data_IF_109314656504
#
_entry.id   IF_109314656504
#
_cell.length_a   1.000
_cell.length_b   1.000
_cell.length_c   1.000
_cell.angle_alpha   90.00
_cell.angle_beta   90.00
_cell.angle_gamma   90.00
#
_symmetry.space_group_name_H-M   'P 1'
#
loop_
_entity.id
_entity.type
_entity.pdbx_description
1 polymer ?
#
# COMPACT_ATOMS: atom_id res chain seq x y z
N UNK A 1 -6.59 13.14 -1.12
CA UNK A 1 -5.24 13.88 -2.23
C UNK A 1 -5.00 12.68 -3.44
N UNK A 2 -4.34 11.65 -2.93
CA UNK A 2 -3.91 10.50 -4.10
C UNK A 2 -5.34 10.12 -5.03
N UNK A 3 -6.18 9.66 -4.34
CA UNK A 3 -7.29 8.89 -4.57
C UNK A 3 -8.43 10.19 -5.72
N UNK A 4 -8.40 11.15 -4.82
CA UNK A 4 -9.28 12.06 -6.04
C UNK A 4 -8.63 12.56 -7.24
N UNK A 5 -7.16 12.41 -7.35
CA UNK A 5 -6.17 12.62 -8.18
C UNK A 5 -6.58 11.09 -9.23
N UNK A 6 -6.92 10.34 -9.14
CA UNK A 6 -6.86 9.03 -9.74
C UNK A 6 -8.09 9.09 -10.41
N UNK A 7 -9.31 9.76 -9.35
CA UNK A 7 -10.67 9.40 -10.49
C UNK A 7 -10.64 10.98 -11.22
N UNK A 8 -9.55 12.07 -11.45
CA UNK A 8 -9.10 12.72 -12.95
C UNK A 8 -8.32 12.25 -14.02
N UNK A 9 -8.25 10.68 -14.07
CA UNK A 9 -8.17 9.79 -15.14
C UNK A 9 -9.21 8.83 -15.45
N UNK A 10 -8.52 8.51 -16.67
CA UNK A 10 -9.72 7.28 -17.01
C UNK A 10 -10.01 5.94 -16.15
N UNK A 11 -10.45 5.93 -14.98
CA UNK A 11 -10.14 5.42 -13.77
C UNK A 11 -11.63 5.25 -13.46
N UNK A 12 -12.59 4.43 -13.05
CA UNK A 12 -13.92 4.00 -12.24
C UNK A 12 -13.11 4.04 -10.96
N UNK A 13 -14.28 4.55 -9.98
CA UNK A 13 -14.62 4.59 -8.75
C UNK A 13 -14.09 3.10 -8.48
N UNK A 14 -14.45 2.02 -8.87
CA UNK A 14 -14.52 0.46 -9.13
C UNK A 14 -13.33 0.03 -8.52
N UNK A 15 -12.19 0.56 -9.70
CA UNK A 15 -10.74 0.48 -10.25
C UNK A 15 -10.13 1.73 -8.98
N UNK A 16 -10.42 2.26 -8.57
CA UNK A 16 -9.82 2.96 -7.68
C UNK A 16 -10.33 2.78 -6.19
N UNK A 17 -11.19 2.17 -5.69
CA UNK A 17 -11.46 1.27 -4.94
C UNK A 17 -10.58 0.31 -4.26
N UNK A 18 -10.20 -0.37 -5.36
CA UNK A 18 -8.90 -1.48 -5.50
C UNK A 18 -7.75 -1.34 -4.89
N UNK A 19 -7.30 -0.24 -5.43
CA UNK A 19 -6.20 0.78 -5.41
C UNK A 19 -5.76 0.54 -3.35
N UNK A 20 -5.15 0.23 -3.11
CA UNK A 20 -4.05 0.27 -1.58
C UNK A 20 -3.10 0.82 -1.31
N UNK A 21 -2.82 1.82 -0.14
CA UNK A 21 -1.64 1.90 -0.44
C UNK A 21 -1.44 2.55 1.24
N UNK A 22 0.19 2.49 1.56
CA UNK A 22 1.73 2.45 0.86
C UNK A 22 1.48 0.81 -0.02
N UNK A 23 2.35 0.52 -0.51
CA UNK A 23 2.91 -0.69 -0.47
C UNK A 23 3.97 -0.93 -0.14
N UNK A 24 3.83 -2.65 0.14
CA UNK A 24 4.89 -3.25 0.93
C UNK A 24 4.51 -3.35 2.39
N UNK A 25 5.29 -4.06 3.03
CA UNK A 25 5.23 -4.15 4.28
C UNK A 25 5.47 -3.07 5.24
N UNK A 26 5.33 -2.64 6.89
CA UNK A 26 5.29 -1.83 7.09
C UNK A 26 7.01 -1.95 7.96
N UNK A 27 7.82 -1.90 7.24
CA UNK A 27 9.67 -2.52 7.88
C UNK A 27 10.46 -1.10 8.26
N UNK A 28 9.69 -0.05 8.23
CA UNK A 28 10.31 1.36 8.48
C UNK A 28 11.31 1.68 7.33
N UNK A 29 11.18 1.27 6.28
CA UNK A 29 12.12 1.67 4.78
C UNK A 29 11.84 3.40 4.57
N UNK A 30 13.37 3.25 4.13
CA UNK A 30 13.41 5.40 3.99
C UNK A 30 14.28 4.76 2.91
N UNK A 31 15.03 3.95 2.00
CA UNK A 31 15.99 3.72 0.95
C UNK A 31 15.38 2.67 0.09
N UNK A 32 15.57 3.40 -1.51
CA UNK A 32 14.90 2.45 -2.42
C UNK A 32 15.04 0.64 -2.33
N UNK A 33 16.69 0.25 -1.95
CA UNK A 33 16.38 -1.01 -1.37
C UNK A 33 15.89 -1.85 -0.25
N UNK A 34 15.51 -1.00 0.43
CA UNK A 34 14.58 -1.12 1.70
C UNK A 34 13.20 -1.25 1.66
N UNK A 35 12.91 -0.21 0.45
CA UNK A 35 10.72 -0.10 -0.57
C UNK A 35 11.01 -1.10 -0.90
N UNK A 36 11.75 -1.96 -1.86
CA UNK A 36 11.97 -3.12 -2.49
C UNK A 36 11.56 -4.63 -2.15
N UNK A 37 12.50 -4.55 -0.79
CA UNK A 37 12.64 -5.63 -0.27
C UNK A 37 10.97 -5.70 0.88
N UNK A 38 10.21 -4.54 1.32
CA UNK A 38 9.24 -3.95 1.74
C UNK A 38 8.03 -4.60 1.02
N UNK A 39 8.20 -4.30 -0.23
CA UNK A 39 6.95 -4.64 -1.81
C UNK A 39 7.55 -6.38 -1.80
N UNK A 40 8.47 -6.81 -2.18
CA UNK A 40 8.55 -8.14 -2.10
C UNK A 40 8.45 -8.98 -1.14
N UNK A 41 8.36 -8.76 -0.36
CA UNK A 41 7.43 -9.48 1.15
C UNK A 41 6.22 -9.58 0.91
N UNK A 42 5.50 -7.95 1.05
CA UNK A 42 4.22 -8.14 0.63
C UNK A 42 3.87 -9.16 -0.40
N UNK A 43 4.38 -9.20 -1.35
CA UNK A 43 3.72 -9.94 -2.59
C UNK A 43 4.31 -11.46 -1.99
N UNK A 44 5.10 -11.86 -1.12
CA UNK A 44 5.32 -13.20 -0.95
C UNK A 44 4.02 -13.31 -0.14
N UNK A 45 3.71 -12.44 0.97
CA UNK A 45 3.22 -13.13 2.25
C UNK A 45 1.76 -13.30 1.46
N UNK A 46 1.14 -12.12 0.35
CA UNK A 46 0.03 -12.38 -0.48
C UNK A 46 -0.18 -14.03 -0.93
N UNK A 47 0.92 -14.29 -1.22
CA UNK A 47 1.05 -15.54 -2.12
C UNK A 47 0.90 -16.73 -1.34
N UNK A 48 1.21 -16.42 -0.20
CA UNK A 48 1.32 -17.77 0.77
C UNK A 48 0.14 -17.30 1.85
N UNK A 49 -0.76 -17.04 1.46
CA UNK A 49 -1.80 -16.55 2.30
C UNK A 49 -1.69 -15.80 4.11
N UNK A 50 -0.31 -15.18 4.05
CA UNK A 50 -0.53 -14.86 5.38
C UNK A 50 -1.00 -13.63 5.13
N UNK A 51 -1.81 -13.06 6.22
CA UNK A 51 -2.22 -12.17 6.69
C UNK A 51 -1.52 -10.69 6.70
N UNK A 52 -2.02 -9.63 6.07
CA UNK A 52 -1.23 -8.38 5.79
C UNK A 52 -0.97 -7.69 6.95
N UNK A 53 -0.07 -7.26 7.62
CA UNK A 53 -0.08 -6.27 8.57
C UNK A 53 -0.34 -5.05 7.77
N UNK A 54 -1.63 -4.38 7.76
CA UNK A 54 -1.94 -3.43 7.42
C UNK A 54 -0.89 -2.11 7.72
N UNK A 55 -0.64 -1.22 7.51
CA UNK A 55 -0.29 0.00 7.54
C UNK A 55 -1.06 0.47 9.11
N UNK A 56 -0.13 1.22 10.19
CA UNK A 56 -1.11 1.64 11.04
C UNK A 56 -1.46 2.84 10.55
N UNK A 57 -3.09 2.92 10.92
CA UNK A 57 -3.79 3.99 9.98
C UNK A 57 -3.37 5.02 11.18
N UNK A 58 -2.02 6.13 10.04
CA UNK A 58 -1.51 7.23 10.78
C UNK A 58 -2.91 8.34 10.69
N UNK A 59 -3.33 8.53 12.00
CA UNK A 59 -4.85 9.18 12.13
C UNK A 59 -5.82 8.86 13.15
N UNK A 60 -5.04 8.39 14.38
CA UNK A 60 -5.69 8.70 15.91
C UNK A 60 -5.15 9.25 17.14
N UNK A 61 -4.01 9.90 16.64
CA UNK A 61 -3.66 10.79 17.57
C UNK A 61 -3.04 12.13 17.35
N UNK A 62 -4.19 13.12 17.04
CA UNK A 62 -4.08 14.46 16.34
C UNK A 62 -5.30 15.23 17.10
#
# INVERSE_FOLDING_TARGET
KRRQRLLGFDLSESQVARLRGPAGLPIGSHTPPEIAVAIAAEMTAIKNGIAQPGWPATGSEA
#
